data_IF_497671084774
#
_entry.id   IF_497671084774
#
_cell.length_a   1.000
_cell.length_b   1.000
_cell.length_c   1.000
_cell.angle_alpha   90.00
_cell.angle_beta   90.00
_cell.angle_gamma   90.00
#
_symmetry.space_group_name_H-M   'P 1'
#
loop_
_entity.id
_entity.type
_entity.pdbx_description
1 polymer ?
#
# COMPACT_ATOMS: atom_id res chain seq x y z
N UNK A 1 -11.37 7.08 -5.40
CA UNK A 1 -9.70 7.32 -6.41
C UNK A 1 -8.89 8.16 -5.48
N UNK A 2 -7.98 7.69 -5.16
CA UNK A 2 -6.68 8.33 -4.19
C UNK A 2 -6.34 9.92 -5.10
N UNK A 3 -6.70 11.28 -4.61
CA UNK A 3 -6.12 12.43 -4.63
C UNK A 3 -3.98 12.32 -5.35
N UNK A 4 -3.66 11.54 -4.50
CA UNK A 4 -1.95 10.91 -4.08
C UNK A 4 -2.00 9.89 -5.43
N UNK A 5 -0.66 10.07 -6.50
CA UNK A 5 -0.30 8.70 -6.58
C UNK A 5 1.16 8.07 -6.09
N UNK A 6 0.67 7.12 -5.01
CA UNK A 6 2.27 6.63 -4.06
C UNK A 6 3.16 5.98 -5.48
N UNK A 7 3.16 5.94 -6.72
CA UNK A 7 4.26 5.75 -7.26
C UNK A 7 4.94 7.22 -7.16
N UNK A 8 4.76 7.93 -6.90
CA UNK A 8 5.67 9.21 -6.61
C UNK A 8 6.53 9.05 -5.51
N UNK A 9 6.29 8.11 -4.19
CA UNK A 9 7.10 7.99 -3.27
C UNK A 9 8.03 6.96 -3.56
N UNK A 10 8.28 6.13 -4.51
CA UNK A 10 8.85 5.49 -5.17
C UNK A 10 9.83 5.67 -6.07
N UNK A 11 9.54 7.00 -6.89
CA UNK A 11 10.50 7.95 -7.51
C UNK A 11 10.94 8.76 -6.46
N UNK A 12 10.50 9.16 -5.82
CA UNK A 12 11.17 10.05 -3.89
C UNK A 12 12.67 8.79 -3.84
N UNK A 13 11.94 7.49 -3.49
CA UNK A 13 12.96 6.84 -2.23
C UNK A 13 14.26 6.40 -3.78
N UNK A 14 13.85 6.47 -4.78
CA UNK A 14 15.03 6.26 -6.21
C UNK A 14 15.99 6.73 -5.90
N UNK A 15 16.10 8.18 -5.31
CA UNK A 15 16.47 9.44 -5.33
C UNK A 15 17.91 8.69 -4.47
N UNK A 16 17.86 7.79 -3.14
CA UNK A 16 18.46 7.42 -2.36
C UNK A 16 19.37 6.15 -2.83
N UNK A 17 20.55 5.93 -3.69
CA UNK A 17 21.14 4.91 -4.03
C UNK A 17 21.17 3.73 -3.01
N UNK A 18 21.98 4.29 -1.82
CA UNK A 18 22.45 3.64 -0.41
C UNK A 18 21.06 3.09 0.11
N UNK A 19 20.52 3.53 0.06
CA UNK A 19 19.02 3.20 1.03
C UNK A 19 18.34 1.85 -0.03
N UNK A 20 17.75 2.67 -1.50
CA UNK A 20 17.67 1.50 -2.71
C UNK A 20 18.07 0.38 -2.31
N UNK A 21 19.60 0.27 -2.56
CA UNK A 21 20.50 -0.78 -2.55
C UNK A 21 20.14 -1.83 -1.15
N UNK A 22 19.71 -1.31 0.11
CA UNK A 22 20.05 -1.57 1.39
C UNK A 22 17.87 -2.42 1.51
N UNK A 23 17.34 -1.50 0.61
CA UNK A 23 16.02 -1.98 0.75
C UNK A 23 15.38 -3.05 -0.28
N UNK A 24 16.64 -3.39 -1.82
CA UNK A 24 16.24 -4.51 -1.93
C UNK A 24 17.62 -5.80 -1.71
N UNK A 25 18.19 -5.36 -0.95
CA UNK A 25 18.98 -6.66 -0.18
C UNK A 25 18.23 -6.83 1.19
N UNK A 26 17.63 -5.96 1.38
CA UNK A 26 16.36 -6.68 2.90
C UNK A 26 15.02 -7.48 2.61
N UNK A 27 14.46 -7.07 1.04
CA UNK A 27 13.38 -7.68 0.69
C UNK A 27 13.57 -8.93 -0.24
N UNK A 28 14.93 -9.25 -0.78
CA UNK A 28 15.27 -9.94 -1.93
C UNK A 28 16.24 -11.32 -1.01
N UNK A 29 16.96 -10.47 0.08
CA UNK A 29 17.80 -11.28 0.72
C UNK A 29 18.99 -11.66 -0.57
N UNK A 30 19.61 -12.79 -0.45
CA UNK A 30 20.63 -13.52 -1.39
C UNK A 30 20.02 -13.69 -2.72
N UNK A 31 18.35 -13.44 -3.00
CA UNK A 31 17.96 -14.24 -3.87
C UNK A 31 18.16 -13.32 -5.19
N UNK A 32 17.90 -13.50 -6.22
CA UNK A 32 18.44 -12.92 -7.76
C UNK A 32 16.99 -12.95 -8.27
N UNK A 33 16.60 -11.61 -8.56
CA UNK A 33 15.09 -11.47 -9.05
C UNK A 33 15.95 -11.51 -10.73
N UNK A 34 14.93 -12.57 -11.70
CA UNK A 34 15.18 -12.66 -12.83
C UNK A 34 13.76 -11.68 -13.60
N UNK A 35 14.05 -10.84 -14.54
CA UNK A 35 13.23 -9.43 -14.97
C UNK A 35 12.54 -10.65 -15.99
N UNK A 36 12.83 -11.88 -16.83
CA UNK A 36 12.07 -12.43 -17.57
C UNK A 36 11.52 -13.28 -16.60
N UNK A 37 11.12 -13.63 -15.13
CA UNK A 37 10.37 -14.30 -15.19
C UNK A 37 8.64 -14.17 -14.84
N UNK A 38 7.65 -15.30 -15.07
CA UNK A 38 6.42 -14.55 -15.60
C UNK A 38 5.86 -14.23 -14.24
N UNK A 39 6.16 -14.33 -12.90
CA UNK A 39 5.70 -12.97 -11.50
C UNK A 39 6.93 -12.36 -11.55
N UNK A 40 7.41 -11.67 -12.30
CA UNK A 40 7.74 -10.29 -11.88
C UNK A 40 7.31 -9.01 -11.53
N UNK A 41 6.11 -8.64 -12.64
CA UNK A 41 5.44 -7.30 -11.79
C UNK A 41 4.80 -7.65 -10.83
N UNK A 42 4.32 -8.99 -10.42
CA UNK A 42 4.09 -9.49 -9.03
C UNK A 42 5.03 -9.00 -7.78
N UNK A 43 6.16 -9.91 -8.16
CA UNK A 43 7.33 -9.63 -7.39
C UNK A 43 7.74 -7.61 -6.76
N UNK A 44 7.52 -7.30 -8.28
CA UNK A 44 8.14 -6.06 -8.39
C UNK A 44 6.87 -5.19 -7.69
N UNK A 45 5.76 -5.11 -7.30
CA UNK A 45 4.44 -4.83 -6.75
C UNK A 45 4.72 -4.92 -5.26
N UNK A 46 4.65 -6.05 -5.25
CA UNK A 46 5.28 -6.70 -3.54
C UNK A 46 6.38 -6.00 -3.24
N UNK A 47 7.46 -5.31 -3.78
CA UNK A 47 8.19 -5.03 -3.05
C UNK A 47 8.13 -3.58 -3.27
N UNK A 48 7.44 -2.73 -4.14
CA UNK A 48 6.91 -1.39 -3.56
C UNK A 48 6.22 -0.90 -2.58
N UNK A 49 5.50 -1.96 -2.61
CA UNK A 49 4.09 -1.69 -1.41
C UNK A 49 5.02 -1.61 -0.20
N UNK A 50 5.53 -2.84 -0.27
CA UNK A 50 7.08 -3.10 1.28
C UNK A 50 7.64 -1.43 1.45
N UNK A 51 8.60 -1.46 -0.16
CA UNK A 51 9.02 -0.32 0.11
C UNK A 51 8.08 1.40 0.52
N UNK A 52 7.14 1.15 0.41
CA UNK A 52 6.22 2.66 0.53
C UNK A 52 6.25 1.89 1.90
N UNK A 53 5.73 1.50 2.55
CA UNK A 53 4.91 1.60 3.99
C UNK A 53 5.90 0.61 4.74
N UNK A 54 6.54 -0.07 4.44
CA UNK A 54 6.99 -1.25 5.78
C UNK A 54 9.15 -1.14 6.01
N UNK A 55 9.66 -0.78 5.02
CA UNK A 55 11.09 -0.16 5.16
C UNK A 55 11.44 0.87 5.67
N UNK A 56 12.08 0.72 6.47
CA UNK A 56 12.85 1.84 7.41
C UNK A 56 13.62 2.72 6.96
N UNK A 57 13.47 3.92 6.17
CA UNK A 57 14.27 4.92 5.60
C UNK A 57 15.20 4.99 7.68
N UNK A 58 15.17 5.05 8.02
CA UNK A 58 15.16 5.71 9.63
C UNK A 58 14.81 4.81 10.97
N UNK A 59 14.99 4.34 11.80
CA UNK A 59 14.73 3.58 12.95
C UNK A 59 12.52 3.86 13.04
N UNK A 60 11.98 5.27 13.25
CA UNK A 60 11.07 5.62 12.91
C UNK A 60 10.22 5.45 11.85
N UNK A 61 10.36 5.91 11.09
CA UNK A 61 10.44 6.44 9.57
C UNK A 61 10.36 5.20 8.21
N UNK A 62 9.74 5.61 7.62
CA UNK A 62 9.22 4.84 6.04
C UNK A 62 9.07 5.85 4.89
N UNK A 63 9.24 5.37 3.95
CA UNK A 63 9.49 6.04 2.40
C UNK A 63 8.01 7.05 2.53
N UNK A 64 6.92 7.00 2.66
CA UNK A 64 5.53 7.47 2.76
C UNK A 64 5.64 8.42 3.63
N UNK A 65 6.32 7.93 4.92
CA UNK A 65 6.06 9.41 5.81
C UNK A 65 7.76 10.43 5.66
N UNK A 66 8.66 10.02 4.90
CA UNK A 66 9.63 10.97 4.66
C UNK A 66 8.93 11.71 3.59
N UNK A 67 8.01 11.15 2.14
CA UNK A 67 8.01 11.94 1.30
C UNK A 67 6.50 13.31 1.80
N UNK A 68 5.87 12.72 2.72
CA UNK A 68 5.14 13.52 3.42
C UNK A 68 5.59 14.86 4.33
N UNK A 69 6.87 14.50 4.83
CA UNK A 69 7.74 15.55 5.87
C UNK A 69 7.99 16.46 4.88
N UNK A 70 8.91 15.71 3.88
CA UNK A 70 9.90 16.72 3.20
C UNK A 70 9.05 17.25 2.10
N UNK A 71 7.82 16.89 1.30
CA UNK A 71 6.96 17.27 0.55
C UNK A 71 7.88 17.79 -0.68
N UNK A 72 8.30 17.10 -1.48
CA UNK A 72 9.39 17.10 -2.64
C UNK A 72 8.84 17.82 -3.87
N UNK A 73 7.99 17.62 -4.53
CA UNK A 73 6.62 17.92 -5.18
C UNK A 73 5.30 18.91 -4.72
N UNK A 74 6.26 19.37 -3.69
CA UNK A 74 4.83 20.72 -3.06
C UNK A 74 4.00 20.62 -3.73
N UNK A 75 3.38 19.26 -3.21
CA UNK A 75 1.78 18.85 -3.00
C UNK A 75 1.24 19.87 -2.54
N UNK A 76 -0.24 19.80 -2.76
CA UNK A 76 -1.70 20.85 -2.62
C UNK A 76 -1.62 20.27 -1.25
N UNK A 77 -2.37 21.03 0.01
CA UNK A 77 -2.65 20.71 1.02
C UNK A 77 -3.83 19.08 1.07
N UNK A 78 -4.86 19.23 0.11
CA UNK A 78 -5.62 17.87 0.14
C UNK A 78 -5.12 16.41 -0.23
N UNK A 79 -4.05 16.65 -1.25
CA UNK A 79 -3.24 15.73 -1.18
C UNK A 79 -1.90 15.20 -0.09
N UNK A 80 -1.57 16.45 0.62
CA UNK A 80 -0.82 16.12 1.67
C UNK A 80 -1.87 15.77 3.26
N UNK A 81 -3.20 15.89 3.23
CA UNK A 81 -3.80 15.74 4.43
C UNK A 81 -4.46 13.97 3.98
N UNK A 82 -4.39 13.87 2.80
CA UNK A 82 -4.87 12.39 2.47
C UNK A 82 -3.70 11.70 2.62
N UNK A 83 -2.44 12.08 2.40
CA UNK A 83 -1.20 10.97 2.77
C UNK A 83 -1.23 11.01 4.15
N UNK A 84 -1.43 11.96 5.39
CA UNK A 84 -1.25 11.87 6.44
C UNK A 84 -2.24 10.95 7.32
N UNK A 85 -3.75 11.00 6.70
CA UNK A 85 -4.93 10.20 6.78
C UNK A 85 -3.92 8.54 6.58
N UNK A 86 -3.45 8.47 5.39
CA UNK A 86 -3.35 7.31 5.17
C UNK A 86 -1.62 6.86 6.40
N UNK A 87 -1.03 7.54 6.40
CA UNK A 87 -0.05 6.91 7.66
C UNK A 87 -0.45 7.07 8.56
N UNK A 88 -1.53 7.73 9.45
CA UNK A 88 -2.04 7.29 10.65
C UNK A 88 -2.84 6.10 10.79
N UNK A 89 -3.61 5.81 9.39
CA UNK A 89 -4.45 4.74 9.60
C UNK A 89 -4.64 3.40 9.17
N UNK A 90 -3.50 3.64 7.98
CA UNK A 90 -2.67 2.14 7.61
C UNK A 90 -3.05 0.79 8.41
N UNK A 91 -3.42 0.06 7.59
CA UNK A 91 -3.17 -1.47 8.39
C UNK A 91 -3.06 -2.50 7.35
N UNK A 92 -2.39 -3.29 7.28
CA UNK A 92 -1.72 -4.42 6.61
C UNK A 92 -2.09 -5.56 7.16
N UNK A 93 -3.18 -6.67 6.69
CA UNK A 93 -3.04 -7.92 6.82
C UNK A 93 -3.87 -9.12 5.90
N UNK A 94 -4.05 -9.83 6.13
CA UNK A 94 -5.26 -10.67 4.79
C UNK A 94 -6.28 -10.78 5.46
N UNK A 95 -7.00 -10.43 4.62
CA UNK A 95 -8.69 -9.91 4.43
C UNK A 95 -9.32 -11.31 3.71
N UNK A 96 -10.39 -11.96 4.28
CA UNK A 96 -11.42 -12.55 3.58
C UNK A 96 -12.90 -11.64 3.54
N UNK A 97 -13.49 -11.63 2.10
CA UNK A 97 -14.50 -11.35 1.86
C UNK A 97 -15.75 -11.95 2.35
N UNK A 98 -16.68 -10.84 3.01
CA UNK A 98 -17.72 -11.47 3.87
C UNK A 98 -18.59 -11.59 3.09
N UNK A 99 -19.05 -10.21 1.94
CA UNK A 99 -20.26 -9.32 1.71
C UNK A 99 -19.74 -8.61 0.64
N UNK A 100 -20.94 -8.09 -0.39
CA UNK A 100 -20.61 -7.39 -1.44
C UNK A 100 -21.75 -6.50 -1.22
N UNK A 101 -21.94 -5.26 -1.68
CA UNK A 101 -23.06 -4.40 -1.62
C UNK A 101 -23.11 -3.38 -3.17
N UNK A 102 -22.04 -3.52 -3.95
CA UNK A 102 -21.90 -2.85 -5.06
C UNK A 102 -21.05 -1.18 -5.14
N UNK A 103 -20.67 -0.74 -4.13
CA UNK A 103 -20.10 0.18 -3.70
C UNK A 103 -19.26 -0.21 -2.86
N UNK A 104 -18.97 -1.41 -2.18
CA UNK A 104 -18.54 -1.76 -1.06
C UNK A 104 -18.43 -3.06 -0.89
N UNK A 105 -16.92 -3.62 -0.34
CA UNK A 105 -17.42 -4.65 0.28
C UNK A 105 -16.84 -4.99 2.01
N UNK A 106 -17.23 -5.73 2.88
CA UNK A 106 -17.29 -6.21 3.97
C UNK A 106 -16.18 -7.39 3.76
N UNK A 107 -15.22 -7.01 4.69
CA UNK A 107 -13.91 -7.76 4.98
C UNK A 107 -13.18 -7.92 6.25
N UNK A 108 -13.34 -9.15 6.44
CA UNK A 108 -12.75 -9.86 7.52
C UNK A 108 -11.09 -9.69 7.83
N UNK A 109 -10.59 -9.19 8.63
CA UNK A 109 -9.35 -9.12 8.88
C UNK A 109 -8.96 -10.57 10.07
N UNK A 110 -8.04 -11.67 9.10
CA UNK A 110 -7.68 -12.44 9.65
C UNK A 110 -6.88 -12.37 10.73
N UNK A 111 -6.21 -11.37 11.14
CA UNK A 111 -5.07 -10.99 12.39
C UNK A 111 -5.44 -10.87 13.21
N UNK A 112 -6.54 -9.40 13.07
CA UNK A 112 -7.33 -8.56 14.09
C UNK A 112 -8.34 -9.54 14.70
N UNK A 113 -9.26 -10.29 13.88
CA UNK A 113 -10.55 -10.49 14.01
C UNK A 113 -11.69 -9.21 13.88
N UNK A 114 -11.13 -8.64 13.59
CA UNK A 114 -12.26 -6.47 12.84
C UNK A 114 -12.65 -7.11 11.39
N UNK A 115 -13.89 -6.95 11.87
CA UNK A 115 -14.93 -6.09 10.08
C UNK A 115 -14.73 -5.10 9.92
N UNK A 116 -14.50 -4.56 8.55
CA UNK A 116 -14.55 -4.01 7.75
C UNK A 116 -15.47 -3.65 7.08
N UNK A 117 -15.54 -2.09 6.75
CA UNK A 117 -16.48 -2.03 5.62
C UNK A 117 -15.50 -0.72 4.59
N UNK A 118 -15.24 -1.69 3.50
CA UNK A 118 -14.45 -1.25 2.88
C UNK A 118 -14.83 -0.62 1.27
N UNK A 119 -14.50 0.99 1.17
CA UNK A 119 -15.47 0.83 0.08
C UNK A 119 -14.80 0.80 -1.78
N UNK A 120 -14.48 -0.31 -2.05
CA UNK A 120 -14.15 -0.53 -3.08
C UNK A 120 -15.12 -0.98 -4.11
N UNK A 121 -15.51 -0.06 -5.48
CA UNK A 121 -16.80 -0.32 -6.10
C UNK A 121 -16.03 -1.54 -7.36
N UNK A 122 -14.76 -1.71 -7.97
CA UNK A 122 -14.58 -2.49 -8.80
C UNK A 122 -14.83 -3.77 -8.15
N UNK A 123 -13.94 -3.85 -6.93
CA UNK A 123 -14.06 -5.05 -5.71
C UNK A 123 -15.10 -6.06 -5.38
N UNK A 124 -15.89 -4.93 -5.31
CA UNK A 124 -17.66 -5.22 -5.05
C UNK A 124 -18.54 -5.81 -6.40
N UNK A 125 -17.96 -5.30 -7.53
CA UNK A 125 -18.91 -5.41 -8.52
C UNK A 125 -18.04 -7.06 -9.44
N UNK A 126 -16.90 -7.00 -9.52
CA UNK A 126 -15.98 -7.96 -10.22
C UNK A 126 -15.50 -9.30 -9.44
N UNK A 127 -15.50 -9.49 -7.96
CA UNK A 127 -15.32 -10.76 -7.34
C UNK A 127 -15.62 -11.78 -7.63
N UNK A 128 -14.97 -12.61 -7.72
CA UNK A 128 -15.54 -14.46 -8.72
C UNK A 128 -16.53 -15.27 -7.27
N UNK A 129 -16.30 -14.64 -6.19
CA UNK A 129 -16.50 -15.59 -4.22
C UNK A 129 -16.29 -14.85 -3.45
N UNK A 130 -16.21 -16.09 -2.74
CA UNK A 130 -15.46 -16.35 -1.43
C UNK A 130 -13.72 -16.00 -1.78
N UNK A 131 -13.00 -15.61 -0.93
CA UNK A 131 -11.88 -15.69 -0.93
C UNK A 131 -10.88 -14.72 0.26
N UNK A 132 -9.50 -15.01 0.75
CA UNK A 132 -8.60 -14.19 1.25
C UNK A 132 -7.40 -13.80 0.04
N UNK A 133 -7.45 -12.86 0.65
CA UNK A 133 -6.24 -11.89 -0.33
C UNK A 133 -5.48 -11.09 0.66
N UNK A 134 -4.03 -10.41 0.41
CA UNK A 134 -2.95 -9.63 1.12
C UNK A 134 -3.82 -8.23 0.65
N UNK A 135 -3.82 -7.16 1.33
CA UNK A 135 -3.99 -5.93 0.93
C UNK A 135 -3.63 -4.83 2.03
N UNK A 136 -3.65 -3.77 2.16
CA UNK A 136 -3.73 -2.69 2.99
C UNK A 136 -5.04 -1.56 3.11
N UNK A 137 -5.56 -1.17 4.32
CA UNK A 137 -6.65 -0.51 4.35
C UNK A 137 -6.42 0.54 4.50
N UNK A 138 -6.64 2.02 4.40
CA UNK A 138 -6.70 3.30 5.14
C UNK A 138 -8.07 4.18 5.63
N UNK A 139 -8.19 4.84 5.99
CA UNK A 139 -9.43 5.57 6.25
C UNK A 139 -9.14 7.08 5.15
N UNK A 140 -9.45 7.74 4.32
CA UNK A 140 -9.43 8.83 3.96
C UNK A 140 -10.81 9.22 3.77
N UNK A 141 -10.61 10.46 4.00
CA UNK A 141 -11.91 11.62 4.12
C UNK A 141 -12.84 10.83 4.43
N UNK A 142 -13.03 10.35 5.93
CA UNK A 142 -14.04 9.23 6.48
C UNK A 142 -14.26 7.61 6.11
N UNK A 143 -14.12 7.46 5.30
CA UNK A 143 -14.03 6.62 4.06
C UNK A 143 -12.88 5.55 4.22
N UNK A 144 -12.77 4.03 4.80
CA UNK A 144 -11.87 3.20 4.96
C UNK A 144 -11.97 2.78 3.04
N UNK A 145 -10.44 2.72 2.60
CA UNK A 145 -10.51 2.49 1.16
C UNK A 145 -9.23 1.15 1.01
N UNK A 146 -8.83 0.51 0.46
CA UNK A 146 -7.56 -0.19 0.21
C UNK A 146 -7.03 1.11 -0.44
N UNK A 147 -5.29 1.19 0.11
CA UNK A 147 -4.48 1.89 0.02
C UNK A 147 -3.02 1.36 -0.63
N UNK A 148 -2.73 -0.13 -0.55
CA UNK A 148 -1.91 -0.67 -1.08
C UNK A 148 -2.77 -2.28 -1.95
N UNK A 149 -2.46 -3.03 -2.51
CA UNK A 149 -2.02 -4.30 -3.17
C UNK A 149 -2.45 -3.68 -4.82
N UNK A 150 -1.89 -4.27 -5.72
CA UNK A 150 -2.17 -4.49 -7.01
C UNK A 150 -3.05 -4.50 -7.95
#
# INVERSE_FOLDING_TARGET
>A
MLKIRLGKVVIYANRDQRLMKRAVAEFFGERHVDQSSPNFEQISSLFNEWLIFDFKVKESRNWVTEYYLKNPDALPADQLAELEQIIKTQTFQMFEIESKRGQYVTVYGLYNGDTYKVFDKALSSNFPGKGSFWNRTAIVDGRRIFVGGN
#
